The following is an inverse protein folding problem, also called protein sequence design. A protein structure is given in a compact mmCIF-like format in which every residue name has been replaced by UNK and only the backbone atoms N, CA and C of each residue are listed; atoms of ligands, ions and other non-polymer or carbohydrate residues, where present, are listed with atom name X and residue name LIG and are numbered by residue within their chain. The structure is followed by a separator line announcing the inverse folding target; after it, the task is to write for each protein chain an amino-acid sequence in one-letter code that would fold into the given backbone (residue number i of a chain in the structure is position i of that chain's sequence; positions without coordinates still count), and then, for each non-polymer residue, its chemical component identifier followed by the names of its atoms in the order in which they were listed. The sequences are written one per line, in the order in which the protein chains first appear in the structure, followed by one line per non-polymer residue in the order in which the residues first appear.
data_IF_844919365434
#
_entry.id   IF_844919365434
#
_cell.length_a   1.000
_cell.length_b   1.000
_cell.length_c   1.000
_cell.angle_alpha   90.00
_cell.angle_beta   90.00
_cell.angle_gamma   90.00
#
_symmetry.space_group_name_H-M   'P 1'
#
loop_
_entity.id
_entity.type
_entity.pdbx_description
1 polymer ?
#
# COMPACT_ATOMS: atom_id res chain seq x y z
N UNK A 1 78.98 13.90 -64.15
CA UNK A 1 77.92 15.20 -64.17
C UNK A 1 76.97 14.95 -63.03
N UNK A 2 77.23 16.17 -62.31
CA UNK A 2 76.70 16.57 -61.50
C UNK A 2 75.11 17.07 -62.26
N UNK A 3 74.35 18.03 -61.43
CA UNK A 3 73.52 18.97 -60.16
C UNK A 3 72.21 18.39 -60.04
N UNK A 4 71.71 18.48 -59.03
CA UNK A 4 70.60 19.80 -58.35
C UNK A 4 68.89 19.24 -57.98
N UNK A 5 68.84 19.30 -56.76
CA UNK A 5 67.87 19.29 -56.03
C UNK A 5 65.98 19.43 -56.45
N UNK A 6 65.22 19.65 -55.42
CA UNK A 6 65.10 19.88 -53.97
C UNK A 6 64.39 18.58 -53.53
N UNK A 7 64.08 18.44 -52.04
CA UNK A 7 63.42 18.95 -50.68
C UNK A 7 62.29 18.64 -50.70
N UNK A 8 62.48 18.00 -49.67
CA UNK A 8 61.36 17.81 -48.38
C UNK A 8 59.88 17.78 -48.33
N UNK A 9 59.18 16.84 -47.89
CA UNK A 9 58.20 17.09 -47.72
C UNK A 9 57.78 16.02 -45.93
N UNK A 10 57.31 16.36 -45.16
CA UNK A 10 57.30 16.05 -43.71
C UNK A 10 56.26 15.12 -43.33
N UNK A 11 56.62 14.18 -42.21
CA UNK A 11 56.02 13.68 -41.31
C UNK A 11 54.65 12.90 -41.65
N UNK A 12 54.91 11.58 -41.13
CA UNK A 12 53.22 11.33 -39.81
C UNK A 12 54.05 9.99 -38.83
N UNK A 13 54.00 10.82 -37.40
CA UNK A 13 54.23 9.68 -36.68
C UNK A 13 53.16 8.69 -35.90
N UNK A 14 53.21 7.35 -36.27
CA UNK A 14 51.96 6.73 -35.43
C UNK A 14 51.92 6.37 -34.35
N UNK A 15 51.57 6.61 -33.29
CA UNK A 15 51.50 6.21 -31.90
C UNK A 15 50.24 5.35 -31.72
N UNK A 16 50.47 4.51 -31.00
CA UNK A 16 48.50 3.91 -30.45
C UNK A 16 47.60 4.71 -29.53
N UNK A 17 46.88 5.08 -29.47
CA UNK A 17 46.36 5.78 -28.35
C UNK A 17 45.37 4.74 -27.58
N UNK A 18 46.01 5.21 -26.34
CA UNK A 18 45.62 4.18 -25.06
C UNK A 18 44.02 4.58 -24.92
N UNK A 19 43.06 2.79 -24.89
CA UNK A 19 41.97 3.09 -24.30
C UNK A 19 41.45 3.91 -22.93
N UNK A 20 40.67 4.73 -23.11
CA UNK A 20 40.05 5.12 -21.42
C UNK A 20 39.64 3.89 -21.12
N UNK A 21 39.27 4.20 -19.54
CA UNK A 21 38.22 3.03 -18.79
C UNK A 21 37.02 3.21 -19.50
N UNK A 22 36.33 2.03 -20.03
CA UNK A 22 34.78 2.58 -20.18
C UNK A 22 33.92 2.17 -18.70
N UNK A 23 33.61 4.08 -18.18
CA UNK A 23 33.00 3.83 -16.72
C UNK A 23 31.33 3.49 -17.03
N UNK A 24 31.07 1.84 -17.12
CA UNK A 24 30.24 1.34 -16.23
C UNK A 24 29.50 1.63 -14.73
N UNK A 25 28.81 2.91 -15.37
CA UNK A 25 28.22 3.13 -14.13
C UNK A 25 26.72 2.36 -14.70
N UNK A 26 25.31 2.17 -13.98
CA UNK A 26 24.42 1.48 -14.30
C UNK A 26 23.65 3.19 -14.42
N UNK A 27 22.92 3.39 -15.53
CA UNK A 27 22.15 4.75 -15.88
C UNK A 27 21.03 4.51 -14.52
N UNK A 28 21.31 5.70 -13.76
CA UNK A 28 20.63 5.54 -12.61
C UNK A 28 19.05 5.96 -13.29
N UNK A 29 18.32 5.20 -13.59
CA UNK A 29 16.66 5.28 -13.79
C UNK A 29 16.15 6.62 -12.75
N UNK A 30 15.97 7.42 -13.88
CA UNK A 30 15.49 8.75 -13.27
C UNK A 30 13.81 8.09 -13.37
N UNK A 31 13.35 7.76 -11.80
CA UNK A 31 12.42 7.98 -11.70
C UNK A 31 11.39 8.99 -11.20
N UNK A 32 10.56 9.35 -12.00
CA UNK A 32 9.83 10.43 -12.05
C UNK A 32 9.25 11.25 -10.54
N UNK A 33 9.51 12.64 -9.80
CA UNK A 33 9.55 12.88 -9.17
C UNK A 33 8.27 12.73 -8.41
N UNK A 34 7.03 12.47 -8.87
CA UNK A 34 5.71 12.45 -8.91
C UNK A 34 5.41 13.39 -7.65
N UNK A 35 3.85 13.50 -7.11
CA UNK A 35 2.67 14.44 -6.24
C UNK A 35 3.08 13.76 -5.25
N UNK A 36 2.93 14.73 -4.24
CA UNK A 36 3.28 14.30 -2.33
C UNK A 36 1.86 13.34 -2.18
N UNK A 37 0.70 13.96 -2.42
CA UNK A 37 -0.11 12.90 -2.47
C UNK A 37 -1.28 13.10 -3.85
N UNK A 38 -1.11 11.68 -3.94
CA UNK A 38 -1.35 11.52 -4.86
C UNK A 38 -3.40 10.92 -4.70
N UNK A 39 -3.59 11.13 -5.86
CA UNK A 39 -5.17 11.07 -5.52
C UNK A 39 -5.99 10.49 -6.73
N UNK A 40 -6.45 9.42 -6.83
CA UNK A 40 -7.22 8.90 -8.36
C UNK A 40 -8.57 8.75 -7.92
N UNK A 41 -9.06 9.03 -8.55
CA UNK A 41 -10.68 9.07 -8.45
C UNK A 41 -11.08 7.95 -9.04
N UNK A 42 -11.49 7.91 -10.40
CA UNK A 42 -11.34 6.37 -10.80
C UNK A 42 -10.45 5.65 -11.95
N UNK A 43 -10.50 4.61 -12.17
CA UNK A 43 -9.15 3.29 -12.44
C UNK A 43 -9.65 3.97 -13.85
N UNK A 44 -10.57 4.08 -14.60
CA UNK A 44 -11.04 4.44 -15.72
C UNK A 44 -9.93 5.15 -16.16
N UNK A 45 -10.14 6.79 -15.46
CA UNK A 45 -10.21 8.47 -16.02
C UNK A 45 -8.36 8.36 -15.69
N UNK A 46 -8.14 7.94 -14.32
CA UNK A 46 -6.72 8.24 -13.83
C UNK A 46 -5.62 7.46 -13.93
N UNK A 47 -6.05 5.92 -13.91
CA UNK A 47 -4.68 5.10 -13.84
C UNK A 47 -4.26 4.73 -14.91
N UNK A 48 -5.16 4.22 -15.97
CA UNK A 48 -4.44 3.14 -17.25
C UNK A 48 -3.70 4.34 -17.74
N UNK A 49 -2.31 4.02 -17.73
CA UNK A 49 -0.99 4.96 -18.54
C UNK A 49 -0.86 6.10 -17.89
N UNK A 50 -1.48 6.80 -16.75
CA UNK A 50 -1.49 7.82 -15.87
C UNK A 50 -0.82 8.43 -14.63
N UNK A 51 -0.62 7.01 -14.61
CA UNK A 51 -0.41 6.43 -12.87
C UNK A 51 1.20 6.87 -12.74
N UNK A 52 2.11 6.55 -13.65
CA UNK A 52 3.64 6.89 -13.57
C UNK A 52 4.06 8.10 -13.44
N UNK A 53 2.85 9.13 -13.83
CA UNK A 53 3.47 10.31 -13.96
C UNK A 53 2.72 11.48 -12.93
N UNK A 54 1.85 10.28 -11.75
CA UNK A 54 1.64 11.05 -10.55
C UNK A 54 2.68 10.36 -9.62
N UNK A 55 2.85 9.14 -9.49
CA UNK A 55 3.66 8.48 -8.48
C UNK A 55 5.07 8.45 -8.56
N UNK A 56 5.31 9.08 -7.81
CA UNK A 56 6.91 8.90 -7.76
C UNK A 56 7.60 8.91 -6.69
N UNK A 57 9.12 9.37 -6.21
CA UNK A 57 10.04 9.67 -5.68
C UNK A 57 9.70 10.53 -4.66
N UNK A 58 8.65 11.27 -4.78
CA UNK A 58 7.85 12.35 -3.64
C UNK A 58 6.77 12.00 -3.18
N UNK A 59 5.81 11.08 -4.01
CA UNK A 59 4.94 9.99 -3.24
C UNK A 59 4.96 9.77 -2.39
N UNK A 60 4.23 10.20 -0.91
CA UNK A 60 4.02 9.74 0.86
C UNK A 60 2.69 9.34 0.92
N UNK A 61 1.72 9.85 -0.16
CA UNK A 61 0.18 9.43 0.48
C UNK A 61 -0.40 8.51 -1.33
N UNK A 62 -1.39 7.96 -1.54
CA UNK A 62 -1.88 7.52 -2.12
C UNK A 62 -3.19 6.86 -1.86
N UNK A 63 -3.54 8.00 -2.72
CA UNK A 63 -5.81 7.57 -2.29
C UNK A 63 -6.26 7.48 -3.42
N UNK A 64 -7.25 6.68 -3.06
CA UNK A 64 -8.36 5.86 -3.71
C UNK A 64 -9.83 6.43 -4.06
N UNK A 65 -10.45 7.02 -4.39
CA UNK A 65 -11.53 7.70 -5.01
C UNK A 65 -13.08 6.84 -4.34
N UNK A 66 -14.11 7.79 -5.01
CA UNK A 66 -15.54 6.68 -4.60
C UNK A 66 -15.71 6.40 -6.15
N UNK A 67 -15.02 6.23 -6.97
CA UNK A 67 -15.37 5.99 -8.57
C UNK A 67 -14.28 4.87 -8.83
N UNK A 68 -13.46 4.60 -7.79
CA UNK A 68 -12.13 3.72 -7.72
C UNK A 68 -12.51 1.86 -7.69
N UNK A 69 -11.89 1.25 -8.56
CA UNK A 69 -12.09 -0.69 -8.45
C UNK A 69 -10.26 -0.85 -8.34
N UNK A 70 -10.46 -0.79 -7.03
CA UNK A 70 -9.12 -1.32 -6.47
C UNK A 70 -8.65 -3.37 -6.96
N UNK A 71 -7.85 -2.96 -7.31
CA UNK A 71 -7.41 -4.85 -7.98
C UNK A 71 -6.06 -4.55 -7.24
N UNK A 72 -5.77 -6.37 -7.44
CA UNK A 72 -4.14 -6.75 -7.59
C UNK A 72 -3.70 -5.47 -8.49
N UNK A 73 -3.48 -5.75 -10.13
CA UNK A 73 -3.09 -5.11 -11.04
C UNK A 73 -2.73 -3.64 -10.84
N UNK A 74 -3.55 -2.76 -9.58
CA UNK A 74 -2.99 -1.68 -9.16
C UNK A 74 -1.92 -1.48 -8.30
N UNK A 75 -1.94 -2.54 -7.25
CA UNK A 75 -0.96 -2.60 -6.50
C UNK A 75 0.34 -3.18 -7.26
N UNK A 76 -0.21 -3.81 -8.48
CA UNK A 76 1.57 -4.28 -9.17
C UNK A 76 2.26 -3.15 -9.60
N UNK A 77 1.52 -2.49 -10.56
CA UNK A 77 1.55 -1.29 -11.42
C UNK A 77 2.40 -0.21 -9.96
N UNK A 78 1.82 -0.04 -8.96
CA UNK A 78 2.47 0.85 -7.83
C UNK A 78 3.86 0.07 -7.91
N UNK A 79 4.07 -1.18 -7.35
CA UNK A 79 5.40 -1.74 -7.04
C UNK A 79 6.32 -2.18 -8.41
N UNK A 80 5.85 -2.11 -9.45
CA UNK A 80 6.96 -2.21 -10.52
C UNK A 80 7.39 -0.58 -10.85
N UNK A 81 6.85 0.36 -10.21
CA UNK A 81 7.74 1.46 -10.23
C UNK A 81 9.27 1.33 -9.42
N UNK A 82 8.93 0.33 -8.29
CA UNK A 82 10.54 -0.24 -7.75
C UNK A 82 10.47 0.89 -6.56
N UNK A 83 11.50 -0.10 -5.99
CA UNK A 83 11.37 0.27 -4.28
C UNK A 83 12.23 1.67 -4.37
N UNK A 84 12.40 2.65 -4.50
CA UNK A 84 12.70 3.60 -4.80
C UNK A 84 11.29 4.36 -4.59
N UNK A 85 10.24 4.56 -5.12
CA UNK A 85 9.25 4.71 -5.03
C UNK A 85 8.31 4.50 -3.68
N UNK A 86 8.30 2.99 -3.47
CA UNK A 86 7.56 1.97 -2.72
C UNK A 86 8.08 2.48 -1.12
N UNK A 87 9.24 2.73 -0.72
CA UNK A 87 9.87 2.72 0.14
C UNK A 87 9.42 4.57 0.56
N UNK A 88 8.84 5.26 0.18
CA UNK A 88 8.79 6.64 0.18
C UNK A 88 6.86 6.71 1.05
N UNK A 89 6.41 5.57 0.00
CA UNK A 89 5.21 5.75 0.87
C UNK A 89 4.43 5.24 2.20
N UNK A 90 3.88 6.17 2.22
CA UNK A 90 3.36 6.13 3.95
C UNK A 90 2.15 6.21 4.00
N UNK A 91 1.13 6.50 3.39
CA UNK A 91 -0.32 6.29 3.22
C UNK A 91 -0.76 5.45 2.18
N UNK A 92 -1.65 4.74 2.58
CA UNK A 92 -2.11 3.77 1.27
C UNK A 92 -3.50 3.47 1.71
N UNK A 93 -4.52 4.50 0.73
CA UNK A 93 -6.04 4.49 1.10
C UNK A 93 -6.81 4.30 0.19
N UNK A 94 -8.02 3.35 0.79
CA UNK A 94 -9.26 3.37 -0.67
C UNK A 94 -10.26 3.46 0.82
N UNK A 95 -11.17 4.50 0.07
CA UNK A 95 -12.33 4.89 0.55
C UNK A 95 -13.23 4.25 0.08
N UNK A 96 -14.32 3.45 0.65
CA UNK A 96 -15.47 3.01 0.41
C UNK A 96 -16.87 3.89 0.86
N UNK A 97 -17.17 5.11 -0.39
CA UNK A 97 -18.09 6.10 0.19
C UNK A 97 -19.51 6.29 -0.42
N UNK A 98 -19.68 5.77 -1.93
CA UNK A 98 -20.60 5.94 -2.53
C UNK A 98 -20.64 4.39 -2.51
N UNK A 99 -22.35 4.33 -2.34
CA UNK A 99 -23.09 3.28 -2.15
C UNK A 99 -24.50 3.23 -3.58
N UNK A 100 -24.88 4.56 -3.90
CA UNK A 100 -25.72 4.89 -4.82
C UNK A 100 -26.14 3.58 -6.30
N UNK A 101 -27.07 4.36 -6.73
CA UNK A 101 -27.09 2.82 -7.91
C UNK A 101 -26.00 3.03 -9.07
N UNK A 102 -25.42 3.95 -9.13
CA UNK A 102 -24.19 4.12 -10.23
C UNK A 102 -22.92 3.98 -9.55
N UNK A 103 -23.01 3.51 -8.49
CA UNK A 103 -21.31 3.15 -7.18
C UNK A 103 -20.35 2.72 -8.05
N UNK A 104 -19.00 2.57 -8.58
CA UNK A 104 -18.04 2.15 -8.91
C UNK A 104 -16.59 1.83 -8.11
N UNK A 105 -17.19 2.11 -6.85
CA UNK A 105 -16.11 1.68 -5.93
C UNK A 105 -16.36 0.54 -5.37
N UNK A 106 -14.98 -0.69 -5.43
CA UNK A 106 -14.83 -1.65 -4.27
C UNK A 106 -13.71 -1.82 -4.19
N UNK A 107 -12.97 -3.14 -3.40
CA UNK A 107 -12.33 -3.47 -3.29
C UNK A 107 -12.48 -5.03 -3.61
N UNK A 108 -13.44 -5.31 -3.87
CA UNK A 108 -13.43 -6.75 -3.73
C UNK A 108 -13.09 -7.91 -4.42
N UNK A 109 -12.01 -7.62 -5.87
CA UNK A 109 -11.47 -8.26 -6.57
C UNK A 109 -9.72 -8.33 -5.60
N UNK A 110 -9.49 -7.54 -4.85
CA UNK A 110 -8.43 -7.20 -4.42
C UNK A 110 -7.89 -8.46 -3.41
N UNK A 111 -6.96 -9.22 -3.44
CA UNK A 111 -6.40 -10.82 -3.14
C UNK A 111 -5.52 -10.26 -2.27
N UNK A 112 -6.10 -11.47 -0.94
CA UNK A 112 -4.93 -11.42 0.39
C UNK A 112 -3.52 -11.12 -0.44
N UNK A 113 -2.87 -11.95 -1.33
CA UNK A 113 -1.44 -12.12 -2.07
C UNK A 113 -1.01 -10.77 -2.16
N UNK A 114 -1.96 -10.05 -3.00
CA UNK A 114 -1.50 -8.28 -3.74
C UNK A 114 -1.42 -7.53 -2.02
N UNK A 115 -2.43 -8.04 -1.02
CA UNK A 115 -1.99 -7.17 0.15
C UNK A 115 -0.50 -7.58 1.27
N UNK A 116 -0.43 -8.85 1.04
CA UNK A 116 1.07 -9.37 1.21
C UNK A 116 2.33 -8.87 0.30
N UNK A 117 1.93 -8.47 -0.88
CA UNK A 117 3.29 -7.93 -1.54
C UNK A 117 2.96 -6.38 -1.26
N UNK A 118 2.13 -5.55 -1.02
CA UNK A 118 2.11 -4.52 -0.44
C UNK A 118 2.71 -4.29 0.98
N UNK A 119 2.31 -4.81 1.84
CA UNK A 119 3.21 -4.91 3.05
C UNK A 119 4.37 -5.14 2.95
N UNK A 120 4.80 -5.86 2.16
CA UNK A 120 6.23 -6.97 2.29
C UNK A 120 6.87 -5.35 1.48
N UNK A 121 6.62 -4.95 0.57
CA UNK A 121 7.06 -3.50 -0.69
C UNK A 121 7.25 -2.29 -0.04
N UNK A 122 6.70 -1.73 0.66
CA UNK A 122 6.40 -0.59 1.64
C UNK A 122 6.58 -0.39 3.00
N UNK A 123 7.92 -0.46 3.27
CA UNK A 123 7.97 -0.60 5.07
C UNK A 123 7.97 0.65 5.71
N UNK A 124 7.74 1.56 4.74
CA UNK A 124 7.73 2.97 5.65
C UNK A 124 6.03 3.57 5.79
N UNK A 125 5.19 2.54 5.87
CA UNK A 125 3.61 2.34 5.64
C UNK A 125 3.23 3.39 7.29
N UNK A 126 2.72 4.23 7.57
CA UNK A 126 2.01 4.54 8.93
C UNK A 126 0.48 4.39 8.71
N UNK A 127 0.15 4.30 8.32
CA UNK A 127 -1.65 4.10 7.41
C UNK A 127 -1.78 3.70 6.67
N UNK A 128 -2.89 2.43 6.46
CA UNK A 128 -3.02 1.55 5.26
C UNK A 128 -4.56 1.52 5.88
N UNK A 129 -5.92 1.68 4.68
CA UNK A 129 -7.10 1.72 4.60
C UNK A 129 -7.49 0.55 3.43
N UNK A 130 -8.17 0.08 3.99
CA UNK A 130 -8.33 -0.82 3.00
C UNK A 130 -9.72 -1.10 3.36
N UNK A 131 -10.84 0.04 2.72
CA UNK A 131 -12.57 -0.36 3.03
C UNK A 131 -12.94 -1.66 2.09
N UNK A 132 -14.40 -2.09 2.25
CA UNK A 132 -14.84 -3.45 1.05
C UNK A 132 -13.87 -3.85 0.39
N UNK A 133 -12.95 -4.29 1.44
CA UNK A 133 -12.13 -5.88 1.10
C UNK A 133 -12.74 -7.05 2.06
N UNK A 134 -13.23 -8.18 1.20
CA UNK A 134 -13.55 -9.23 2.00
C UNK A 134 -12.92 -10.28 1.53
N UNK A 135 -11.24 -10.43 0.95
CA UNK A 135 -10.89 -11.51 0.62
C UNK A 135 -9.30 -11.58 1.36
N UNK A 136 -8.97 -10.74 2.01
CA UNK A 136 -8.10 -10.44 2.82
C UNK A 136 -8.18 -11.06 4.46
N UNK A 137 -7.05 -11.95 4.35
CA UNK A 137 -7.23 -13.05 5.28
C UNK A 137 -5.94 -12.62 6.63
N UNK A 138 -5.84 -13.21 7.61
CA UNK A 138 -4.56 -12.97 8.60
C UNK A 138 -3.36 -12.99 7.75
N UNK A 139 -3.05 -13.40 6.95
CA UNK A 139 -1.64 -13.08 6.06
C UNK A 139 -1.78 -11.82 5.42
N UNK A 140 -2.41 -11.39 4.76
CA UNK A 140 -2.69 -9.82 4.29
C UNK A 140 -2.24 -9.03 5.80
N UNK A 141 -2.75 -9.23 7.33
CA UNK A 141 -2.72 -8.38 7.88
C UNK A 141 -1.23 -8.28 8.13
N UNK A 142 -0.67 -9.58 9.02
CA UNK A 142 0.39 -10.13 9.41
C UNK A 142 1.54 -9.18 9.06
N UNK A 143 1.05 -9.11 7.74
CA UNK A 143 2.64 -8.78 6.50
C UNK A 143 2.79 -7.20 6.60
N UNK A 144 1.78 -6.58 7.31
CA UNK A 144 1.96 -5.18 7.72
C UNK A 144 2.86 -5.16 8.69
N UNK A 145 2.23 -5.94 9.59
CA UNK A 145 2.82 -6.20 11.24
C UNK A 145 4.83 -6.29 11.13
N UNK A 146 4.64 -7.30 10.62
CA UNK A 146 6.19 -7.64 10.42
C UNK A 146 7.02 -6.71 9.13
N UNK A 147 6.25 -6.14 8.44
CA UNK A 147 7.63 -5.71 7.79
C UNK A 147 7.27 -3.38 7.83
N UNK A 148 6.25 -3.22 8.35
CA UNK A 148 6.07 -2.00 8.58
C UNK A 148 6.45 -1.75 10.13
N UNK A 149 7.57 -1.40 10.55
CA UNK A 149 7.87 -0.82 12.05
C UNK A 149 7.08 0.98 12.29
N UNK A 150 6.61 1.62 11.29
CA UNK A 150 6.37 2.66 11.43
C UNK A 150 4.92 2.90 11.60
N UNK A 151 4.03 1.68 11.28
CA UNK A 151 2.81 1.65 11.25
C UNK A 151 1.59 1.88 12.43
N UNK A 152 0.98 2.84 12.48
CA UNK A 152 0.40 3.50 13.37
C UNK A 152 -1.14 3.01 13.15
N UNK A 153 -1.71 2.94 11.89
CA UNK A 153 -2.96 2.47 11.94
C UNK A 153 -3.34 1.55 11.02
N UNK A 154 -3.83 0.78 11.10
CA UNK A 154 -4.47 -0.34 9.86
C UNK A 154 -5.88 0.10 10.00
N UNK A 155 -6.62 -0.19 8.62
CA UNK A 155 -8.43 -0.45 8.48
C UNK A 155 -8.31 -1.71 7.70
N UNK A 156 -9.18 -2.71 7.97
CA UNK A 156 -9.28 -3.67 6.87
C UNK A 156 -10.60 -4.40 7.15
N UNK A 157 -11.61 -3.86 6.61
CA UNK A 157 -12.99 -3.96 6.34
C UNK A 157 -13.71 -4.49 5.26
N UNK A 158 -14.77 -4.99 5.29
CA UNK A 158 -15.82 -5.87 4.27
C UNK A 158 -16.66 -4.81 4.16
N UNK A 159 -17.65 -5.08 3.28
CA UNK A 159 -19.01 -4.46 3.08
C UNK A 159 -19.88 -5.85 3.50
N UNK A 160 -21.10 -4.96 3.97
CA UNK A 160 -22.21 -6.36 4.52
C UNK A 160 -22.57 -7.27 3.22
N UNK A 161 -22.45 -6.92 2.15
CA UNK A 161 -22.88 -7.74 0.70
C UNK A 161 -22.61 -8.77 0.69
N UNK A 162 -20.67 -8.63 0.86
CA UNK A 162 -19.86 -9.69 0.20
C UNK A 162 -18.62 -10.46 1.69
N UNK A 163 -19.42 -11.19 2.29
CA UNK A 163 -18.74 -12.56 2.98
C UNK A 163 -18.49 -12.05 4.46
N UNK A 164 -18.28 -12.67 5.50
CA UNK A 164 -17.92 -12.33 6.82
C UNK A 164 -16.39 -12.47 6.86
N UNK A 165 -15.90 -11.40 7.88
CA UNK A 165 -14.33 -11.50 7.84
C UNK A 165 -13.63 -12.67 7.94
N UNK A 166 -13.04 -12.61 7.11
CA UNK A 166 -11.64 -14.07 6.92
C UNK A 166 -10.52 -14.17 8.41
N UNK A 167 -11.11 -12.95 8.70
CA UNK A 167 -9.65 -12.76 9.77
C UNK A 167 -9.92 -13.69 11.11
N UNK A 168 -9.11 -15.13 11.08
CA UNK A 168 -9.28 -15.88 12.37
C UNK A 168 -8.97 -15.07 13.83
N UNK A 169 -8.49 -14.71 13.45
CA UNK A 169 -7.65 -14.19 14.98
C UNK A 169 -5.78 -14.43 15.21
N UNK A 170 -5.11 -15.30 14.32
CA UNK A 170 -4.12 -15.55 14.50
C UNK A 170 -2.97 -14.64 14.07
N UNK A 171 -3.19 -13.43 13.40
CA UNK A 171 -2.17 -12.40 12.90
C UNK A 171 -2.40 -11.33 14.03
N UNK A 172 -3.43 -11.58 15.11
CA UNK A 172 -3.58 -10.88 16.32
C UNK A 172 -2.86 -11.52 17.27
N UNK A 173 -2.61 -12.70 17.53
CA UNK A 173 -2.38 -13.84 18.33
C UNK A 173 -0.62 -13.85 17.87
N UNK A 174 -0.03 -13.63 17.09
CA UNK A 174 1.35 -13.31 16.54
C UNK A 174 1.79 -12.26 16.35
N UNK A 175 0.96 -10.78 16.30
CA UNK A 175 1.22 -9.79 17.16
C UNK A 175 1.65 -9.46 18.60
N UNK A 176 1.12 -10.44 19.22
CA UNK A 176 1.19 -10.63 20.72
C UNK A 176 1.78 -10.90 21.02
N UNK A 177 2.58 -12.18 20.51
CA UNK A 177 3.67 -12.79 20.23
C UNK A 177 5.11 -12.16 20.26
N UNK A 178 4.98 -11.12 19.06
CA UNK A 178 5.83 -10.82 18.65
C UNK A 178 5.87 -9.15 19.00
N UNK A 179 6.48 -8.58 20.20
CA UNK A 179 6.35 -7.22 21.09
C UNK A 179 6.75 -6.00 19.78
N UNK A 180 8.20 -6.78 19.21
CA UNK A 180 8.88 -6.06 18.23
C UNK A 180 8.05 -5.63 16.93
N UNK A 181 6.72 -6.50 16.70
CA UNK A 181 6.19 -5.78 15.51
C UNK A 181 5.48 -4.55 15.86
N UNK A 182 4.94 -3.76 14.74
CA UNK A 182 4.60 -2.55 14.73
C UNK A 182 4.38 -1.98 16.11
N UNK A 183 5.31 -1.53 16.59
CA UNK A 183 5.31 -1.15 17.94
C UNK A 183 5.23 0.06 17.99
N UNK A 184 4.66 0.51 17.16
CA UNK A 184 3.66 2.50 16.67
C UNK A 184 2.45 2.00 16.78
N UNK A 185 1.93 1.04 16.78
CA UNK A 185 0.29 0.76 16.61
C UNK A 185 -0.71 1.55 17.59
N UNK A 186 -1.18 2.22 16.91
CA UNK A 186 -2.15 2.60 17.81
C UNK A 186 -3.54 2.59 17.61
N UNK A 187 -4.40 2.30 16.36
CA UNK A 187 -5.52 1.89 16.43
C UNK A 187 -5.53 0.78 14.93
N UNK A 188 -6.35 -0.23 15.30
CA UNK A 188 -6.63 -1.22 14.42
C UNK A 188 -8.35 -1.03 14.14
N UNK A 189 -8.17 -0.91 12.98
CA UNK A 189 -10.04 -1.57 12.47
C UNK A 189 -10.46 -2.40 11.29
N UNK A 190 -10.85 -3.39 12.47
CA UNK A 190 -11.42 -4.43 11.43
C UNK A 190 -12.87 -4.19 11.26
N UNK A 191 -13.05 -5.64 10.55
CA UNK A 191 -14.68 -6.05 10.79
C UNK A 191 -15.31 -6.84 11.64
N UNK A 192 -16.39 -6.44 12.45
CA UNK A 192 -17.07 -7.30 13.22
C UNK A 192 -17.47 -8.50 12.90
N UNK A 193 -17.21 -9.34 13.64
CA UNK A 193 -17.70 -11.18 13.51
C UNK A 193 -18.14 -11.64 14.92
N UNK A 194 -19.09 -11.30 15.61
CA UNK A 194 -18.78 -11.19 16.81
C UNK A 194 -19.28 -12.61 17.12
N UNK A 195 -19.53 -13.47 16.11
CA UNK A 195 -19.72 -15.12 15.95
C UNK A 195 -18.33 -15.82 16.18
N UNK A 196 -17.63 -15.48 15.79
CA UNK A 196 -15.66 -15.45 15.98
C UNK A 196 -15.38 -15.51 17.38
N UNK A 197 -15.83 -16.53 18.23
CA UNK A 197 -14.82 -16.78 19.33
C UNK A 197 -13.20 -16.67 19.25
N UNK A 198 -12.76 -16.74 18.63
CA UNK A 198 -11.40 -16.90 18.78
C UNK A 198 -10.84 -15.57 18.40
N UNK A 199 -11.73 -14.89 17.28
CA UNK A 199 -10.97 -13.65 16.95
C UNK A 199 -11.14 -12.67 18.00
N UNK A 200 -12.32 -13.20 18.64
CA UNK A 200 -12.68 -11.46 19.65
C UNK A 200 -11.53 -11.91 21.01
N UNK A 201 -11.58 -13.32 21.16
CA UNK A 201 -10.22 -13.67 22.38
C UNK A 201 -8.95 -13.15 22.22
N UNK A 202 -8.22 -13.29 20.76
CA UNK A 202 -7.11 -12.55 20.56
C UNK A 202 -7.27 -11.55 20.21
N UNK A 203 -8.09 -10.66 19.72
CA UNK A 203 -8.48 -9.16 19.59
C UNK A 203 -8.13 -8.79 21.17
N UNK A 204 -9.03 -9.37 22.07
CA UNK A 204 -8.98 -8.91 23.62
C UNK A 204 -7.55 -8.84 24.20
N UNK A 205 -7.15 -9.71 24.02
CA UNK A 205 -5.86 -10.52 24.69
C UNK A 205 -4.91 -9.72 23.46
N UNK A 206 -4.69 -9.31 22.68
CA UNK A 206 -3.79 -8.61 22.12
C UNK A 206 -3.87 -6.65 22.73
N UNK A 207 -5.32 -6.65 22.80
CA UNK A 207 -5.58 -4.94 23.43
C UNK A 207 -4.78 -4.69 24.94
N UNK A 208 -5.21 -5.82 25.87
CA UNK A 208 -4.80 -6.16 27.24
C UNK A 208 -3.23 -6.00 27.48
N UNK A 209 -2.34 -6.50 26.34
CA UNK A 209 -0.95 -6.69 26.10
C UNK A 209 -0.48 -5.30 26.25
N UNK A 210 -1.22 -4.72 24.64
CA UNK A 210 -0.67 -3.70 24.44
C UNK A 210 -1.90 -2.13 24.94
N UNK A 211 -2.00 -1.85 25.61
CA UNK A 211 -2.61 -1.05 26.34
C UNK A 211 -2.81 0.49 25.15
N UNK A 212 -1.80 0.73 24.81
CA UNK A 212 -2.13 1.82 24.12
C UNK A 212 -2.48 1.52 22.71
N UNK A 213 -2.76 0.14 22.60
CA UNK A 213 -3.66 -0.12 21.36
C UNK A 213 -4.92 0.09 21.10
N UNK A 214 -6.19 0.50 20.28
CA UNK A 214 -7.50 0.74 20.32
C UNK A 214 -7.84 -0.50 19.19
N UNK A 215 -8.94 -1.46 19.51
CA UNK A 215 -8.95 -2.38 18.26
C UNK A 215 -11.15 -1.45 17.92
N UNK A 216 -10.99 -1.01 16.71
CA UNK A 216 -12.29 -0.68 16.53
C UNK A 216 -13.05 -2.20 15.71
N UNK A 217 -13.94 -2.72 15.51
CA UNK A 217 -14.49 -3.60 14.85
C UNK A 217 -16.07 -2.44 14.88
N UNK A 218 -16.01 -2.55 13.10
CA UNK A 218 -16.66 -1.86 12.16
C UNK A 218 -17.37 -2.77 11.49
N UNK A 219 -19.04 -2.58 11.23
CA UNK A 219 -18.99 -2.98 10.28
C UNK A 219 -20.32 -1.89 9.47
N UNK A 220 -20.45 -1.87 8.11
CA UNK A 220 -20.99 -1.14 6.94
C UNK A 220 -22.12 -1.50 6.48
N UNK A 221 -23.37 -0.87 6.90
CA UNK A 221 -24.55 -1.33 5.91
C UNK A 221 -25.06 -0.27 4.87
N UNK A 222 -25.55 -0.48 4.10
CA UNK A 222 -26.08 0.35 2.67
C UNK A 222 -27.37 0.23 3.58
N UNK A 223 -28.47 1.67 3.73
CA UNK A 223 -29.43 1.46 4.22
C UNK A 223 -30.10 2.73 2.92
N UNK A 224 -31.44 2.11 2.36
CA UNK A 224 -32.29 3.19 2.06
C UNK A 224 -32.76 4.19 2.43
N UNK A 225 -32.78 5.53 2.20
CA UNK A 225 -33.28 6.57 2.72
C UNK A 225 -33.89 7.44 1.82
N UNK A 226 -35.03 7.55 1.91
CA UNK A 226 -35.62 8.81 0.82
C UNK A 226 -35.72 8.36 -0.69
N UNK A 227 -35.62 6.98 -1.02
CA UNK A 227 -35.47 6.97 -2.45
C UNK A 227 -33.56 6.67 -3.11
N UNK A 228 -32.47 7.01 -2.00
CA UNK A 228 -31.23 6.83 -2.38
C UNK A 228 -30.44 5.79 -0.99
N UNK A 229 -29.28 5.49 -1.76
CA UNK A 229 -28.76 4.35 -0.69
C UNK A 229 -27.99 5.59 0.19
N UNK A 230 -27.76 4.98 1.04
CA UNK A 230 -27.17 5.87 2.29
C UNK A 230 -26.03 4.89 3.44
N UNK A 231 -24.77 5.10 3.36
CA UNK A 231 -23.88 4.44 4.43
C UNK A 231 -23.89 4.26 5.82
N UNK A 232 -24.21 3.80 6.08
CA UNK A 232 -23.74 3.67 7.35
C UNK A 232 -23.05 2.71 8.34
N UNK A 233 -21.95 3.53 9.51
CA UNK A 233 -21.52 2.34 9.91
C UNK A 233 -21.76 2.47 11.33
N UNK A 234 -21.80 0.83 11.60
CA UNK A 234 -21.48 0.70 13.37
C UNK A 234 -20.30 0.16 13.87
N UNK A 235 -20.30 0.59 15.20
CA UNK A 235 -18.59 0.75 15.45
C UNK A 235 -18.79 0.41 16.95
N UNK A 236 -18.12 -0.96 17.39
CA UNK A 236 -17.60 -0.97 18.57
C UNK A 236 -15.94 -1.16 19.18
N UNK A 237 -15.60 -0.66 20.01
CA UNK A 237 -14.52 0.22 20.21
C UNK A 237 -13.75 -1.10 21.54
N UNK A 238 -12.69 -1.39 21.32
CA UNK A 238 -12.70 -2.29 22.61
C UNK A 238 -10.78 -1.58 22.66
N UNK A 239 -10.57 -1.68 24.24
CA UNK A 239 -9.28 -1.31 25.06
C UNK A 239 -9.11 -1.64 26.08
N UNK A 240 -7.75 -2.23 26.30
CA UNK A 240 -7.77 -2.86 27.47
C UNK A 240 -8.12 -4.23 27.45
N UNK A 241 -8.54 -5.13 26.75
CA UNK A 241 -9.46 -6.27 26.51
C UNK A 241 -10.84 -5.96 26.97
N UNK A 242 -11.34 -4.85 26.98
CA UNK A 242 -12.95 -4.53 27.47
C UNK A 242 -12.96 -3.72 26.38
N UNK A 243 -14.79 -3.53 26.14
CA UNK A 243 -15.60 -2.55 25.31
C UNK A 243 -15.09 -1.07 26.13
N UNK A 244 -14.58 0.02 25.18
CA UNK A 244 -14.45 1.73 25.61
C UNK A 244 -15.94 2.25 25.60
N UNK A 245 -16.34 2.89 26.10
CA UNK A 245 -17.60 3.62 25.91
C UNK A 245 -16.65 5.30 26.08
#
# INVERSE_FOLDING_TARGET
MPPIRTVKNNKNNAFPCAQAPTNNHPKRTLHPKGVKDAHFRSSDRDWDGKYEQVIGTSTRNIVFGSDFLLTDDHIDDILALGSPVCEKIVQFIFEYEDVGYGARNNAESLTNEAVVRLGKSCPNLKKVQLQATCRVTDDGLLSFFENCPNLTSVELTGTSRGSRDKLSGQALDQLREHQEWAPKLKKLILGEDERNKLFMNAMRSLTKERPGLTVNLLQRHEVKKWGDWELEETKIVYKKGRLAW
#
